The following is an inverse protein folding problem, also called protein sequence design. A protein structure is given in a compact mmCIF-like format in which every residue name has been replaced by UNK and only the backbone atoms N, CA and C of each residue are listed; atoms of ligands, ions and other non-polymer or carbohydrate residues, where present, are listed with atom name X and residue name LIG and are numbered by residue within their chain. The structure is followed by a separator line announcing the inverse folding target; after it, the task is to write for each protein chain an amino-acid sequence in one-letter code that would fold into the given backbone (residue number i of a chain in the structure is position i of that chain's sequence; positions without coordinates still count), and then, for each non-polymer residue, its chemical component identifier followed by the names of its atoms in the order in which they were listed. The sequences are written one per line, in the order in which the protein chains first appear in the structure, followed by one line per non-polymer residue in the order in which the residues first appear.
data_IF_412800846064
#
_entry.id   IF_412800846064
#
_cell.length_a   1.000
_cell.length_b   1.000
_cell.length_c   1.000
_cell.angle_alpha   90.00
_cell.angle_beta   90.00
_cell.angle_gamma   90.00
#
_symmetry.space_group_name_H-M   'P 1'
#
loop_
_entity.id
_entity.type
_entity.pdbx_description
1 polymer ?
#
# COMPACT_ATOMS: atom_id res chain seq x y z
N UNK A 1 -1.89 -19.18 7.65
CA UNK A 1 -3.55 -18.44 6.82
C UNK A 1 -3.79 -17.12 7.25
N UNK A 2 -4.28 -16.39 6.39
CA UNK A 2 -4.34 -14.86 6.33
C UNK A 2 -5.90 -14.87 7.10
N UNK A 3 -5.80 -13.85 7.94
CA UNK A 3 -6.89 -13.87 8.81
C UNK A 3 -7.98 -12.63 7.53
N UNK A 4 -6.99 -11.99 7.01
CA UNK A 4 -7.62 -10.61 6.26
C UNK A 4 -7.26 -10.67 4.58
N UNK A 5 -7.77 -10.71 3.25
CA UNK A 5 -7.02 -10.70 2.16
C UNK A 5 -8.24 -9.22 1.54
N UNK A 6 -7.56 -8.30 1.21
CA UNK A 6 -8.18 -7.16 0.50
C UNK A 6 -7.92 -6.96 -0.68
N UNK A 7 -8.61 -7.17 -1.86
CA UNK A 7 -8.67 -6.93 -3.47
C UNK A 7 -9.11 -5.65 -3.65
N UNK A 8 -8.70 -4.66 -3.99
CA UNK A 8 -8.40 -3.73 -4.82
C UNK A 8 -7.68 -2.85 -5.43
N UNK A 9 -7.48 -1.54 -5.50
CA UNK A 9 -6.34 -1.01 -6.13
C UNK A 9 -5.32 -0.16 -5.30
N UNK A 10 -4.45 -0.10 -5.43
CA UNK A 10 -3.42 0.45 -4.74
C UNK A 10 -3.61 1.85 -5.62
N UNK A 11 -2.69 2.98 -4.81
CA UNK A 11 -2.04 4.15 -5.44
C UNK A 11 -0.81 4.56 -5.02
N UNK A 12 -0.19 5.24 -6.33
CA UNK A 12 1.32 5.91 -5.72
C UNK A 12 1.02 6.94 -5.51
N UNK A 13 1.05 8.08 -4.36
CA UNK A 13 0.84 9.20 -3.31
C UNK A 13 1.91 9.97 -3.45
N UNK A 14 1.44 11.13 -3.86
CA UNK A 14 2.80 12.44 -4.16
C UNK A 14 2.41 13.80 -2.84
N UNK A 15 3.00 13.56 -1.91
CA UNK A 15 2.80 14.24 -0.82
C UNK A 15 3.93 15.19 -1.01
N UNK A 16 3.09 16.50 -1.33
CA UNK A 16 3.83 18.27 -0.72
C UNK A 16 3.61 18.59 0.14
N UNK A 17 4.69 19.01 0.75
CA UNK A 17 5.19 20.17 1.75
C UNK A 17 5.72 20.65 1.95
N UNK A 18 5.80 22.34 2.12
CA UNK A 18 6.76 23.14 1.58
C UNK A 18 7.94 22.57 0.73
N UNK A 19 7.12 22.58 -0.25
CA UNK A 19 8.10 22.40 -1.47
C UNK A 19 9.02 21.33 -1.96
N UNK A 20 9.36 20.35 -0.62
CA UNK A 20 8.95 19.03 -0.52
C UNK A 20 8.18 18.45 -1.10
N UNK A 21 8.71 17.14 -2.06
CA UNK A 21 8.10 15.93 -2.21
C UNK A 21 8.27 14.73 -1.83
N UNK A 22 7.28 13.96 -1.57
CA UNK A 22 7.00 12.48 -0.77
C UNK A 22 6.50 11.56 -1.28
N UNK A 23 7.09 10.28 -1.88
CA UNK A 23 6.31 9.31 -2.55
C UNK A 23 6.00 8.49 -1.59
N UNK A 24 4.87 7.84 -1.38
CA UNK A 24 4.27 6.81 -0.62
C UNK A 24 3.25 5.68 -1.51
N UNK A 25 2.94 4.58 -0.81
CA UNK A 25 1.59 3.69 -1.09
C UNK A 25 0.74 3.86 -0.34
N UNK A 26 -0.45 4.07 -1.34
CA UNK A 26 -2.14 4.56 -0.78
C UNK A 26 -2.90 3.65 -1.31
N UNK A 27 -4.21 4.37 -1.56
CA UNK A 27 -5.31 3.68 -1.93
C UNK A 27 -6.05 2.47 -0.75
N UNK A 28 -7.30 2.76 -0.89
CA UNK A 28 -8.05 1.93 0.63
C UNK A 28 -7.68 0.48 0.89
N UNK A 29 -7.18 -0.55 -0.33
CA UNK A 29 -6.45 -1.59 -0.05
C UNK A 29 -5.13 -1.74 1.02
N UNK A 30 -4.27 -0.30 0.63
CA UNK A 30 -2.89 -0.64 1.64
C UNK A 30 -3.36 0.04 2.98
N UNK A 31 -4.55 0.89 3.19
CA UNK A 31 -4.56 1.73 4.62
C UNK A 31 -5.32 0.25 5.47
N UNK A 32 -6.39 0.03 4.49
CA UNK A 32 -7.21 -1.08 5.26
C UNK A 32 -6.09 -2.20 5.65
N UNK A 33 -5.38 -2.88 5.08
CA UNK A 33 -4.21 -3.66 5.14
C UNK A 33 -3.40 -3.44 6.74
N UNK A 34 -3.08 -2.07 6.24
CA UNK A 34 -1.63 -1.30 7.23
C UNK A 34 -2.78 -1.78 8.98
N UNK A 35 -3.59 -0.93 8.83
CA UNK A 35 -5.00 -0.88 10.06
C UNK A 35 -5.27 -2.26 10.44
N UNK A 36 -5.33 -3.67 9.49
CA UNK A 36 -5.61 -4.80 10.15
C UNK A 36 -4.43 -5.32 10.58
N UNK A 37 -3.17 -5.04 10.05
CA UNK A 37 -1.79 -6.10 10.13
C UNK A 37 -1.31 -5.47 11.93
N UNK A 38 -1.41 -3.98 11.88
CA UNK A 38 -1.66 -3.26 13.25
C UNK A 38 -2.35 -3.59 14.22
N UNK A 39 -3.39 -4.18 14.13
CA UNK A 39 -4.12 -5.09 14.49
C UNK A 39 -3.63 -6.41 14.97
N UNK A 40 -2.59 -6.63 14.82
CA UNK A 40 -2.44 -8.15 14.87
C UNK A 40 -2.91 -9.32 14.00
N UNK A 41 -3.53 -8.67 12.89
CA UNK A 41 -4.23 -9.64 11.89
C UNK A 41 -3.11 -10.09 10.69
N UNK A 42 -3.00 -11.32 10.23
CA UNK A 42 -2.10 -11.73 9.01
C UNK A 42 -2.85 -11.14 7.83
N UNK A 43 -2.55 -10.74 6.97
CA UNK A 43 -3.16 -9.69 6.03
C UNK A 43 -2.59 -9.71 4.68
N UNK A 44 -3.45 -10.44 3.43
CA UNK A 44 -3.01 -10.08 2.35
C UNK A 44 -3.26 -9.12 1.37
N UNK A 45 -2.52 -8.44 0.45
CA UNK A 45 -3.02 -7.66 -0.55
C UNK A 45 -3.20 -8.00 -1.69
N UNK A 46 -4.58 -8.11 -2.31
CA UNK A 46 -3.96 -8.00 -4.25
C UNK A 46 -4.96 -7.20 -4.81
N UNK A 47 -3.99 -6.61 -5.70
CA UNK A 47 -4.01 -5.36 -6.52
C UNK A 47 -3.53 -5.49 -8.14
N UNK A 48 -4.41 -5.01 -8.75
CA UNK A 48 -3.74 -4.62 -10.21
C UNK A 48 -2.62 -3.23 -10.30
N UNK A 49 -1.00 -4.03 -10.66
CA UNK A 49 -0.60 -2.27 -10.90
C UNK A 49 -0.07 -2.12 -12.32
N UNK A 50 -0.02 -1.15 -12.57
CA UNK A 50 0.58 -0.52 -13.71
C UNK A 50 2.01 -0.81 -14.00
N UNK A 51 2.91 -0.25 -14.58
CA UNK A 51 4.24 -0.27 -14.97
C UNK A 51 5.09 0.93 -14.10
N UNK A 52 4.26 1.79 -13.41
CA UNK A 52 4.79 3.15 -12.77
C UNK A 52 5.12 2.78 -11.44
N UNK A 53 4.76 1.46 -10.91
CA UNK A 53 5.38 0.48 -9.76
C UNK A 53 6.22 -0.01 -9.57
N UNK A 54 7.35 0.69 -9.38
CA UNK A 54 8.76 -0.32 -9.57
C UNK A 54 8.93 -0.85 -8.20
N UNK A 55 9.89 -1.32 -8.22
CA UNK A 55 10.50 -2.24 -7.38
C UNK A 55 10.34 -1.80 -6.08
N UNK A 56 10.98 -0.67 -5.33
CA UNK A 56 11.27 0.65 -4.61
C UNK A 56 9.99 1.11 -4.04
N UNK A 57 9.01 1.24 -4.55
CA UNK A 57 7.74 1.65 -5.05
C UNK A 57 6.97 0.23 -4.00
N UNK A 58 7.09 -0.55 -4.18
CA UNK A 58 6.67 -1.64 -3.91
C UNK A 58 7.37 -2.45 -2.49
N UNK A 59 8.65 -1.76 -2.02
CA UNK A 59 9.33 -2.61 -1.19
C UNK A 59 8.85 -2.57 0.01
N UNK A 60 7.48 -1.42 0.62
CA UNK A 60 7.01 -1.27 1.54
C UNK A 60 5.88 -2.31 2.33
N UNK A 61 6.12 -3.61 1.22
CA UNK A 61 5.22 -4.62 1.64
C UNK A 61 5.86 -5.38 1.62
N UNK A 62 7.03 -5.70 2.06
CA UNK A 62 8.25 -6.67 1.89
C UNK A 62 8.41 -6.42 3.76
#
# INVERSE_FOLDING_TARGET
MFNLVVIGHIAKDIIIRNGSKTYSIGGPPFYAGVAARKMGGIVGIVSKIGRDFDEESLAVFK
#
